data_IF_997551731706
#
_entry.id   IF_997551731706
#
_cell.length_a   1.000
_cell.length_b   1.000
_cell.length_c   1.000
_cell.angle_alpha   90.00
_cell.angle_beta   90.00
_cell.angle_gamma   90.00
#
_symmetry.space_group_name_H-M   'P 1'
#
loop_
_entity.id
_entity.type
_entity.pdbx_description
1 polymer ?
#
# COMPACT_ATOMS: atom_id res chain seq x y z
N UNK A 1 -24.12 -59.73 24.25
CA UNK A 1 -25.10 -59.11 23.07
C UNK A 1 -24.95 -57.61 23.36
N UNK A 2 -23.92 -56.65 23.13
CA UNK A 2 -23.39 -55.52 23.58
C UNK A 2 -23.81 -54.55 22.39
N UNK A 3 -24.80 -53.65 22.25
CA UNK A 3 -25.22 -52.40 21.05
C UNK A 3 -24.12 -51.20 21.52
N UNK A 4 -23.32 -51.00 20.28
CA UNK A 4 -22.68 -49.59 20.42
C UNK A 4 -23.34 -48.50 19.93
N UNK A 5 -23.67 -47.77 20.82
CA UNK A 5 -23.96 -46.56 19.92
C UNK A 5 -23.43 -45.65 19.42
N UNK A 6 -23.28 -45.51 17.95
CA UNK A 6 -22.13 -44.34 17.60
C UNK A 6 -23.36 -42.97 17.50
N UNK A 7 -22.88 -42.26 18.49
CA UNK A 7 -23.02 -40.43 18.78
C UNK A 7 -22.24 -40.30 17.11
N UNK A 8 -22.94 -39.51 15.94
CA UNK A 8 -22.49 -38.52 15.16
C UNK A 8 -22.55 -37.27 15.82
N UNK A 9 -21.43 -36.59 16.12
CA UNK A 9 -21.56 -35.03 16.00
C UNK A 9 -21.79 -34.34 15.04
N UNK A 10 -22.80 -34.16 14.38
CA UNK A 10 -22.96 -33.34 13.36
C UNK A 10 -22.39 -31.69 13.62
N UNK A 11 -21.48 -31.46 13.30
CA UNK A 11 -20.46 -30.05 13.84
C UNK A 11 -21.50 -29.13 12.91
N UNK A 12 -22.31 -28.83 13.02
CA UNK A 12 -23.14 -27.48 12.31
C UNK A 12 -22.06 -26.26 12.20
N UNK A 13 -20.97 -26.37 11.24
CA UNK A 13 -20.56 -24.51 10.95
C UNK A 13 -21.83 -23.75 10.65
N UNK A 14 -22.42 -22.87 11.76
CA UNK A 14 -23.08 -21.88 11.14
C UNK A 14 -21.77 -20.93 10.60
N UNK A 15 -22.25 -21.01 9.20
CA UNK A 15 -21.63 -19.35 8.40
C UNK A 15 -22.16 -18.21 9.35
N UNK A 16 -21.82 -17.61 10.43
CA UNK A 16 -21.82 -16.45 10.57
C UNK A 16 -21.82 -15.33 9.33
N UNK A 17 -23.29 -14.80 9.03
CA UNK A 17 -23.05 -13.84 7.40
C UNK A 17 -22.23 -12.56 8.30
N UNK A 18 -20.85 -11.94 8.07
CA UNK A 18 -20.54 -10.65 8.29
C UNK A 18 -21.68 -9.88 8.31
N UNK A 19 -22.53 -10.06 9.45
CA UNK A 19 -23.66 -8.50 9.53
C UNK A 19 -22.34 -7.10 9.79
N UNK A 20 -22.20 -6.40 8.65
CA UNK A 20 -22.35 -4.87 8.43
C UNK A 20 -22.52 -4.91 10.05
N UNK A 21 -22.06 -4.15 10.62
CA UNK A 21 -22.00 -3.94 11.98
C UNK A 21 -22.79 -2.15 11.67
N UNK A 22 -24.08 -2.35 12.31
CA UNK A 22 -24.67 -0.59 12.18
C UNK A 22 -23.95 0.78 12.46
N UNK A 23 -23.24 1.54 11.24
CA UNK A 23 -22.38 2.42 11.18
C UNK A 23 -21.39 2.50 10.33
N UNK A 24 -20.84 1.20 9.18
CA UNK A 24 -20.21 1.00 7.94
C UNK A 24 -20.71 1.38 6.83
N UNK A 25 -19.94 2.43 6.40
CA UNK A 25 -20.50 2.58 4.73
C UNK A 25 -19.27 2.49 3.75
N UNK A 26 -19.65 1.39 2.84
CA UNK A 26 -18.37 0.79 2.11
C UNK A 26 -18.30 2.13 0.94
N UNK A 27 -16.98 2.45 0.68
CA UNK A 27 -16.65 3.73 -0.09
C UNK A 27 -16.96 3.12 -1.62
N UNK A 28 -17.40 4.10 -2.94
CA UNK A 28 -16.65 3.81 -4.13
C UNK A 28 -15.79 3.62 -4.50
N UNK A 29 -16.05 2.22 -5.07
CA UNK A 29 -14.81 1.94 -5.85
C UNK A 29 -14.52 2.17 -7.13
N UNK A 30 -15.51 2.88 -7.95
CA UNK A 30 -15.50 3.17 -8.88
C UNK A 30 -14.99 4.61 -9.92
N UNK A 31 -14.56 5.78 -8.51
CA UNK A 31 -14.19 6.68 -8.38
C UNK A 31 -13.52 7.18 -7.09
N UNK A 32 -12.35 8.56 -7.23
CA UNK A 32 -12.07 8.71 -6.57
C UNK A 32 -12.98 9.69 -5.62
N UNK A 33 -13.32 8.97 -3.79
CA UNK A 33 -14.49 9.43 -2.91
C UNK A 33 -13.32 9.74 -2.08
N UNK A 34 -13.51 10.84 -1.53
CA UNK A 34 -12.59 11.36 0.37
C UNK A 34 -13.95 10.38 0.99
N UNK A 35 -13.88 9.79 1.56
CA UNK A 35 -14.63 8.98 2.88
C UNK A 35 -14.72 10.08 4.30
N UNK A 36 -15.23 9.87 4.92
CA UNK A 36 -15.22 10.64 6.75
C UNK A 36 -13.81 10.24 6.86
N UNK A 37 -13.29 11.69 7.50
CA UNK A 37 -12.46 11.75 8.42
C UNK A 37 -12.12 10.68 9.60
N UNK A 38 -10.38 10.35 9.76
CA UNK A 38 -10.41 9.39 11.19
C UNK A 38 -10.54 10.13 12.22
N UNK A 39 -11.08 9.68 12.98
CA UNK A 39 -11.34 10.62 14.64
C UNK A 39 -10.16 10.71 15.14
N UNK A 40 -9.75 11.30 16.20
CA UNK A 40 -8.39 11.90 16.16
C UNK A 40 -8.34 11.00 17.73
N UNK A 41 -9.57 10.80 18.32
CA UNK A 41 -9.13 9.38 19.43
C UNK A 41 -9.18 8.18 19.59
N UNK A 42 -9.02 8.35 17.98
CA UNK A 42 -8.39 6.79 17.30
C UNK A 42 -7.17 6.43 17.34
N UNK A 43 -6.26 7.48 17.22
CA UNK A 43 -4.79 7.05 16.96
C UNK A 43 -4.64 7.45 18.58
N UNK A 44 -4.78 5.91 19.46
CA UNK A 44 -3.85 5.53 20.19
C UNK A 44 -2.29 6.02 20.50
N UNK A 45 -1.74 5.68 19.59
CA UNK A 45 0.10 6.68 19.49
C UNK A 45 0.38 6.91 18.38
N UNK A 46 1.64 8.15 18.15
CA UNK A 46 2.11 8.64 17.49
C UNK A 46 2.07 7.08 16.16
N UNK A 47 2.27 5.96 16.73
CA UNK A 47 2.46 4.52 15.51
C UNK A 47 1.40 3.60 15.70
N UNK A 48 0.13 4.19 16.22
CA UNK A 48 -1.37 3.21 16.39
C UNK A 48 -2.31 3.69 15.93
N UNK A 49 -2.84 3.69 14.90
CA UNK A 49 -4.56 3.90 14.88
C UNK A 49 -5.37 2.50 14.98
N UNK A 50 -6.92 2.54 15.49
CA UNK A 50 -7.50 1.54 15.65
C UNK A 50 -9.32 2.44 15.44
N UNK A 51 -9.54 1.80 14.61
CA UNK A 51 -11.33 1.52 14.91
C UNK A 51 -11.98 0.42 14.58
N UNK A 52 -13.65 0.43 14.66
CA UNK A 52 -13.95 -1.05 14.56
C UNK A 52 -13.79 -1.40 12.68
N UNK A 53 -13.45 -0.62 11.92
CA UNK A 53 -13.12 -0.81 10.55
C UNK A 53 -11.81 -1.18 9.86
N UNK A 54 -10.30 -0.52 10.64
CA UNK A 54 -9.25 -1.08 10.42
C UNK A 54 -8.45 -0.56 11.75
N UNK A 55 -7.63 -1.30 11.71
CA UNK A 55 -6.31 -1.10 12.32
C UNK A 55 -5.08 -1.07 11.94
N UNK A 56 -4.11 0.12 12.22
CA UNK A 56 -2.82 0.66 11.89
C UNK A 56 -2.01 0.23 12.98
N UNK A 57 -0.57 -0.46 12.91
CA UNK A 57 0.40 -0.14 13.88
C UNK A 57 1.55 -0.06 12.96
N UNK A 58 2.70 0.62 13.53
CA UNK A 58 3.87 1.08 12.65
C UNK A 58 4.92 0.55 13.53
N UNK A 59 6.23 -0.11 12.85
CA UNK A 59 6.95 -0.98 13.47
C UNK A 59 8.22 0.23 12.70
N UNK A 60 9.67 -0.30 13.83
CA UNK A 60 10.49 0.63 12.55
C UNK A 60 11.85 -0.82 13.01
N UNK A 61 12.90 -0.82 12.53
CA UNK A 61 13.75 -1.52 12.35
C UNK A 61 15.19 -0.96 11.65
N UNK A 62 16.03 -1.77 11.58
CA UNK A 62 17.30 -1.57 11.10
C UNK A 62 17.96 -2.65 11.03
N UNK A 63 18.83 -2.31 9.56
CA UNK A 63 19.05 -3.45 8.80
C UNK A 63 19.98 -2.83 7.40
N UNK A 64 21.17 -2.96 7.61
CA UNK A 64 22.38 -2.84 6.33
C UNK A 64 22.82 -1.48 7.00
N UNK A 65 22.84 -0.66 7.89
CA UNK A 65 23.36 0.79 8.17
C UNK A 65 22.13 1.77 7.94
N UNK A 66 20.88 1.30 7.60
CA UNK A 66 19.67 2.03 7.43
C UNK A 66 18.49 1.30 8.49
N UNK A 67 17.97 2.55 8.86
CA UNK A 67 16.48 2.26 9.35
C UNK A 67 15.60 2.10 8.29
N UNK A 68 14.56 1.43 9.26
CA UNK A 68 13.20 1.14 8.06
C UNK A 68 12.07 1.16 9.13
N UNK A 69 10.86 1.55 8.11
CA UNK A 69 9.29 1.69 9.10
C UNK A 69 8.67 0.42 7.87
N UNK A 70 7.76 0.02 8.78
CA UNK A 70 6.75 -0.64 8.09
C UNK A 70 5.32 -0.82 8.68
N UNK A 71 4.37 -0.30 8.33
CA UNK A 71 3.06 -0.23 8.65
C UNK A 71 2.14 -1.37 8.58
N UNK A 72 1.87 -2.08 9.33
CA UNK A 72 1.09 -3.02 9.55
C UNK A 72 -0.49 -2.06 9.79
N UNK A 73 -1.33 -2.96 8.36
CA UNK A 73 -2.86 -2.49 8.05
C UNK A 73 -3.63 -3.85 7.92
N UNK A 74 -4.70 -3.75 8.73
CA UNK A 74 -5.60 -4.89 8.33
C UNK A 74 -7.34 -3.86 8.24
N UNK A 75 -7.98 -3.99 7.53
CA UNK A 75 -9.19 -3.70 7.12
C UNK A 75 -10.50 -4.41 6.82
N UNK A 76 -11.49 -3.79 7.06
CA UNK A 76 -12.47 -4.94 7.09
C UNK A 76 -13.53 -5.21 5.99
N UNK A 77 -12.78 -4.45 4.35
CA UNK A 77 -13.67 -4.04 3.00
C UNK A 77 -12.84 -3.51 2.23
N UNK A 78 -12.59 -3.94 0.99
CA UNK A 78 -11.19 -3.64 0.09
C UNK A 78 -11.83 -2.11 -0.77
N UNK A 79 -12.72 -1.76 -0.47
CA UNK A 79 -12.92 0.21 -0.42
C UNK A 79 -12.30 1.07 -0.02
N UNK A 80 -11.15 0.09 1.19
CA UNK A 80 -10.84 1.12 2.40
C UNK A 80 -9.58 1.28 1.72
N UNK A 81 -8.88 0.67 0.69
CA UNK A 81 -7.75 0.48 0.00
C UNK A 81 -7.84 1.09 -1.26
N UNK A 82 -7.28 2.14 -1.22
CA UNK A 82 -7.67 3.73 -2.05
C UNK A 82 -6.37 4.12 -2.35
N UNK A 83 -6.53 4.93 -3.81
CA UNK A 83 -5.35 6.18 -4.13
C UNK A 83 -6.09 7.64 -4.25
N UNK A 84 -5.48 8.50 -4.08
CA UNK A 84 -5.42 9.89 -4.52
C UNK A 84 -4.26 10.78 -4.93
N UNK A 85 -4.83 11.20 -6.43
CA UNK A 85 -3.73 12.44 -7.14
C UNK A 85 -3.63 13.43 -6.01
N UNK A 86 -3.01 14.46 -6.42
CA UNK A 86 -2.37 15.55 -5.41
C UNK A 86 -3.14 16.58 -5.78
N UNK A 87 -4.19 16.49 -6.11
CA UNK A 87 -5.31 17.77 -6.74
C UNK A 87 -6.36 16.97 -5.91
N UNK A 88 -6.67 16.10 -5.59
CA UNK A 88 -7.52 15.41 -4.86
C UNK A 88 -7.99 16.64 -3.51
N UNK A 89 -9.58 16.60 -3.45
CA UNK A 89 -10.02 17.78 -2.04
C UNK A 89 -11.27 17.14 -1.94
N UNK A 90 -11.23 17.33 -0.28
CA UNK A 90 -12.73 17.34 0.05
C UNK A 90 -13.92 17.29 -0.01
N UNK A 91 -14.02 17.85 -1.09
CA UNK A 91 -15.27 18.71 -1.65
C UNK A 91 -16.03 17.61 -2.63
N UNK A 92 -15.98 16.38 -2.70
CA UNK A 92 -16.07 15.61 -3.40
C UNK A 92 -16.37 15.30 -5.15
N UNK A 93 -15.45 16.44 -5.46
CA UNK A 93 -15.58 16.75 -6.98
C UNK A 93 -14.94 15.44 -7.78
N UNK A 94 -15.44 14.90 -8.65
CA UNK A 94 -14.66 14.30 -9.83
C UNK A 94 -12.99 14.65 -10.30
N UNK A 95 -12.81 13.82 -9.74
CA UNK A 95 -10.58 14.05 -10.00
C UNK A 95 -10.87 12.88 -10.58
N UNK A 96 -9.59 13.29 -11.30
CA UNK A 96 -9.12 12.04 -12.30
C UNK A 96 -7.25 11.86 -12.19
N UNK A 97 -6.98 10.82 -12.19
CA UNK A 97 -5.41 10.54 -12.59
C UNK A 97 -4.55 11.14 -13.95
N UNK A 98 -5.49 12.39 -14.16
CA UNK A 98 -5.25 13.01 -15.62
C UNK A 98 -3.90 14.43 -15.18
N UNK A 99 -4.44 14.73 -14.15
CA UNK A 99 -3.25 15.86 -13.84
C UNK A 99 -1.81 16.17 -13.19
N UNK A 100 -1.31 16.86 -13.99
CA UNK A 100 0.62 17.34 -13.74
C UNK A 100 0.73 17.39 -12.32
N UNK A 101 -0.48 17.70 -11.63
CA UNK A 101 -0.51 18.16 -10.19
C UNK A 101 0.65 17.33 -9.26
N UNK A 102 1.36 18.16 -8.69
CA UNK A 102 1.98 17.69 -7.20
C UNK A 102 1.85 18.19 -6.11
N UNK A 103 1.73 17.61 -5.12
CA UNK A 103 1.39 18.13 -3.48
C UNK A 103 2.36 17.44 -2.75
N UNK A 104 2.64 18.12 -1.32
CA UNK A 104 3.35 17.56 -0.43
C UNK A 104 2.65 16.30 -0.03
N UNK A 105 3.03 14.95 0.33
CA UNK A 105 2.04 13.86 0.62
C UNK A 105 1.21 14.00 1.63
N UNK A 106 1.43 14.23 2.90
CA UNK A 106 0.96 14.95 4.42
C UNK A 106 -0.16 15.83 4.08
N UNK A 107 -0.68 16.54 2.71
CA UNK A 107 -1.23 17.56 2.48
C UNK A 107 -2.55 16.72 1.35
N UNK A 108 -1.61 15.85 0.75
CA UNK A 108 -2.75 14.68 0.16
C UNK A 108 -3.24 13.90 0.88
N UNK A 109 -2.84 13.04 1.96
CA UNK A 109 -3.43 12.34 3.13
C UNK A 109 -4.49 13.56 3.77
N UNK A 110 -4.06 14.21 3.88
CA UNK A 110 -5.22 15.59 4.91
C UNK A 110 -6.27 15.51 4.38
N UNK A 111 -6.36 15.67 2.81
CA UNK A 111 -7.50 16.16 1.93
C UNK A 111 -8.30 15.01 1.33
N UNK A 112 -7.57 13.97 1.31
CA UNK A 112 -8.23 12.36 0.92
C UNK A 112 -8.25 11.89 2.47
N UNK A 113 -8.42 12.47 3.73
CA UNK A 113 -9.09 11.61 5.33
C UNK A 113 -8.65 10.42 5.29
N UNK A 114 -7.26 10.52 5.06
CA UNK A 114 -6.45 9.00 4.79
C UNK A 114 -6.11 8.61 6.32
N UNK A 115 -6.33 7.14 6.99
CA UNK A 115 -5.54 6.79 8.25
C UNK A 115 -4.36 6.41 7.77
N UNK A 116 -3.70 5.92 7.34
CA UNK A 116 -2.58 6.18 7.02
C UNK A 116 -2.23 5.70 5.22
N UNK A 117 -1.08 6.97 4.78
CA UNK A 117 -0.82 6.93 3.28
C UNK A 117 0.61 6.38 3.37
N UNK A 118 0.77 6.06 2.04
CA UNK A 118 2.17 6.29 1.26
C UNK A 118 2.41 6.89 0.08
N UNK A 119 3.38 7.10 -0.74
CA UNK A 119 3.98 7.31 -2.60
C UNK A 119 3.16 6.47 -2.92
N UNK A 120 2.85 6.59 -4.15
CA UNK A 120 2.01 5.83 -5.09
C UNK A 120 3.58 5.55 -6.39
N UNK A 121 2.96 5.06 -7.52
CA UNK A 121 4.46 5.12 -8.41
C UNK A 121 5.00 6.28 -9.51
N UNK A 122 4.21 7.37 -8.80
CA UNK A 122 5.08 8.59 -9.88
C UNK A 122 3.85 8.95 -11.15
N UNK A 123 2.63 8.46 -11.32
CA UNK A 123 1.96 8.59 -12.68
C UNK A 123 2.44 9.31 -13.24
N UNK A 124 2.88 10.25 -13.14
CA UNK A 124 2.43 11.77 -14.19
C UNK A 124 3.93 11.52 -14.66
N UNK A 125 4.79 10.85 -14.61
CA UNK A 125 6.35 10.53 -15.28
C UNK A 125 6.26 9.64 -16.63
N UNK A 126 6.52 9.73 -17.56
CA UNK A 126 6.49 8.92 -19.24
C UNK A 126 6.83 7.42 -18.54
N UNK A 127 7.55 7.41 -17.70
CA UNK A 127 8.32 6.02 -17.33
C UNK A 127 7.23 4.91 -16.79
N UNK A 128 5.63 5.79 -16.30
CA UNK A 128 4.85 5.25 -15.52
C UNK A 128 3.66 4.88 -16.87
N UNK A 129 4.17 3.79 -17.42
CA UNK A 129 3.55 3.38 -18.63
C UNK A 129 1.85 3.24 -19.14
N UNK A 130 1.72 2.32 -17.22
CA UNK A 130 0.25 1.46 -17.23
C UNK A 130 -0.34 2.60 -15.95
N UNK A 131 -1.49 3.14 -16.12
CA UNK A 131 -2.44 3.79 -15.01
C UNK A 131 -3.77 3.36 -14.98
N UNK A 132 -4.22 2.59 -14.62
CA UNK A 132 -5.48 2.40 -13.80
C UNK A 132 -5.60 2.71 -12.30
N UNK A 133 -6.83 3.49 -11.87
CA UNK A 133 -6.98 3.79 -10.57
C UNK A 133 -8.36 3.72 -10.25
N UNK A 134 -8.76 3.52 -9.10
CA UNK A 134 -10.26 3.06 -8.77
C UNK A 134 -10.81 2.78 -10.17
N UNK A 135 -10.71 1.68 -10.89
CA UNK A 135 -11.83 0.87 -12.01
C UNK A 135 -11.12 1.38 -13.23
N UNK A 136 -10.69 3.19 -13.28
CA UNK A 136 -10.60 3.62 -14.52
C UNK A 136 -9.76 3.70 -14.86
N UNK A 137 -9.12 3.66 -16.12
CA UNK A 137 -7.81 3.03 -17.20
C UNK A 137 -7.50 4.51 -17.72
N UNK A 138 -6.09 4.84 -17.29
CA UNK A 138 -5.29 6.36 -17.93
C UNK A 138 -4.40 6.60 -18.66
N UNK A 139 -4.51 5.10 -18.59
CA UNK A 139 -2.55 5.03 -19.78
C UNK A 139 -2.46 3.50 -19.76
N UNK A 140 -2.10 2.98 -21.18
CA UNK A 140 -1.98 1.90 -21.21
C UNK A 140 -0.78 1.17 -22.22
N UNK A 141 -0.03 1.84 -22.45
CA UNK A 141 1.48 1.84 -22.95
C UNK A 141 2.33 0.96 -22.32
N UNK A 142 1.65 -0.37 -21.90
CA UNK A 142 2.95 -1.01 -21.64
C UNK A 142 4.34 -1.23 -22.22
N UNK A 143 5.37 -1.46 -22.16
CA UNK A 143 6.48 -1.51 -23.19
C UNK A 143 7.34 -2.61 -22.66
N UNK A 144 7.26 -3.72 -21.82
CA UNK A 144 7.89 -4.19 -21.39
C UNK A 144 9.28 -4.48 -20.38
N UNK A 145 9.05 -2.90 -20.04
CA UNK A 145 10.23 -2.92 -19.22
C UNK A 145 10.08 -2.84 -17.93
N UNK A 146 8.82 -3.01 -17.42
CA UNK A 146 8.62 -2.58 -15.54
C UNK A 146 7.18 -3.68 -15.41
N UNK A 147 7.53 -4.79 -14.03
CA UNK A 147 6.76 -5.26 -13.86
C UNK A 147 5.43 -4.05 -13.69
N UNK A 148 4.01 -4.97 -13.18
CA UNK A 148 2.87 -4.25 -13.06
C UNK A 148 2.41 -4.95 -11.51
N UNK A 149 2.59 -4.13 -10.76
CA UNK A 149 1.44 -4.74 -9.62
C UNK A 149 -0.27 -4.27 -9.55
N UNK A 150 -0.55 -5.59 -9.74
CA UNK A 150 -2.73 -5.41 -9.58
C UNK A 150 -2.84 -5.84 -8.83
N UNK A 151 -4.33 -4.71 -8.48
CA UNK A 151 -4.87 -4.92 -7.37
C UNK A 151 -6.39 -4.91 -7.72
N UNK A 152 -6.93 -5.99 -7.17
CA UNK A 152 -8.25 -6.27 -7.84
C UNK A 152 -9.53 -5.61 -6.91
N UNK A 153 -10.68 -6.02 -7.53
CA UNK A 153 -12.43 -5.25 -6.50
C UNK A 153 -12.18 -6.20 -4.96
N UNK A 154 -11.72 -7.05 -4.88
CA UNK A 154 -11.54 -7.91 -3.30
C UNK A 154 -10.28 -6.81 -2.84
N UNK A 155 -9.49 -6.25 -3.13
CA UNK A 155 -8.66 -6.14 -2.81
C UNK A 155 -7.36 -7.01 -2.89
N UNK A 156 -7.25 -8.01 -3.55
CA UNK A 156 -5.81 -9.27 -3.78
C UNK A 156 -4.98 -8.40 -5.19
N UNK A 157 -3.79 -9.24 -4.63
CA UNK A 157 -2.38 -8.74 -5.47
C UNK A 157 -2.27 -9.85 -6.57
N UNK A 158 -1.82 -9.09 -7.50
CA UNK A 158 -1.71 -10.18 -8.10
C UNK A 158 -0.31 -9.16 -9.18
N UNK A 159 0.31 -9.29 -10.30
CA UNK A 159 1.54 -8.56 -11.11
C UNK A 159 1.73 -9.55 -12.57
N UNK A 160 1.93 -8.31 -13.03
CA UNK A 160 2.50 -9.05 -14.98
C UNK A 160 3.89 -8.41 -14.61
N UNK A 161 4.69 -9.54 -15.21
CA UNK A 161 6.15 -9.42 -15.19
C UNK A 161 6.52 -8.72 -16.12
N UNK A 162 6.69 -7.36 -16.54
CA UNK A 162 7.09 -6.65 -17.29
C UNK A 162 6.79 -6.85 -18.69
N UNK A 163 5.43 -6.99 -18.63
CA UNK A 163 3.96 -7.04 -19.85
C UNK A 163 4.63 -5.93 -21.31
N UNK A 164 4.52 -6.66 -22.51
CA UNK A 164 4.31 -5.57 -23.74
C UNK A 164 3.11 -5.13 -23.55
N UNK A 165 3.08 -4.16 -24.26
CA UNK A 165 1.35 -3.79 -24.78
C UNK A 165 0.47 -4.65 -25.08
N UNK A 166 0.74 -5.71 -25.83
CA UNK A 166 -0.15 -6.18 -26.50
C UNK A 166 -0.42 -7.41 -25.51
N UNK A 167 0.46 -7.76 -24.19
CA UNK A 167 -0.10 -8.65 -23.40
C UNK A 167 -0.94 -8.16 -22.53
N UNK A 168 -0.32 -6.72 -21.79
CA UNK A 168 -1.24 -5.99 -20.71
C UNK A 168 -2.62 -6.22 -21.68
N UNK A 169 -2.86 -5.26 -22.97
CA UNK A 169 -4.40 -5.11 -23.38
C UNK A 169 -5.52 -6.33 -23.52
N UNK A 170 -4.39 -7.97 -24.06
CA UNK A 170 -5.41 -9.00 -23.12
C UNK A 170 -5.68 -9.27 -21.85
N UNK A 171 -4.27 -8.99 -21.12
CA UNK A 171 -4.90 -9.54 -19.98
C UNK A 171 -6.08 -7.91 -19.07
N UNK A 172 -6.41 -6.77 -19.78
CA UNK A 172 -7.26 -5.98 -19.62
C UNK A 172 -8.79 -6.82 -20.11
N UNK A 173 -8.43 -6.84 -21.35
CA UNK A 173 -9.56 -7.08 -21.62
C UNK A 173 -10.63 -8.62 -20.79
N UNK A 174 -9.65 -9.71 -21.15
CA UNK A 174 -10.09 -10.41 -20.03
C UNK A 174 -10.23 -10.15 -18.43
N UNK A 175 -10.02 -9.11 -17.70
CA UNK A 175 -9.60 -8.65 -16.25
C UNK A 175 -10.66 -7.67 -16.31
N UNK A 176 -10.71 -6.58 -17.16
CA UNK A 176 -11.22 -5.09 -16.73
C UNK A 176 -12.20 -4.91 -15.86
N UNK A 177 -13.49 -6.37 -15.47
CA UNK A 177 -14.59 -5.86 -14.67
C UNK A 177 -14.23 -6.01 -13.50
N UNK A 178 -13.04 -6.57 -13.07
CA UNK A 178 -12.68 -7.20 -11.80
C UNK A 178 -11.27 -6.01 -10.86
N UNK A 179 -10.68 -5.01 -12.58
CA UNK A 179 -9.50 -4.33 -11.92
C UNK A 179 -10.05 -3.44 -10.81
N UNK A 180 -9.15 -3.11 -9.83
CA UNK A 180 -9.50 -1.94 -9.14
C UNK A 180 -8.22 -0.88 -9.31
N UNK A 181 -6.83 -1.11 -9.01
CA UNK A 181 -5.59 -0.53 -9.48
C UNK A 181 -4.84 -1.59 -10.43
N UNK A 182 -4.09 -0.29 -10.92
CA UNK A 182 -2.69 -0.65 -11.08
C UNK A 182 -1.26 0.33 -11.05
N UNK A 183 -0.55 -0.95 -10.88
CA UNK A 183 0.86 0.31 -10.33
C UNK A 183 1.75 0.10 -11.44
N UNK A 184 2.90 1.07 -12.04
CA UNK A 184 3.61 0.09 -12.78
C UNK A 184 4.63 1.09 -12.43
N UNK A 185 5.47 -0.48 -11.69
CA UNK A 185 6.99 0.32 -11.29
C UNK A 185 7.69 -1.14 -11.08
N UNK A 186 7.58 -1.41 -9.89
CA UNK A 186 8.92 -2.88 -9.65
C UNK A 186 9.86 -3.35 -9.18
N UNK A 187 11.45 -4.07 -9.17
CA UNK A 187 10.56 -5.38 -9.58
C UNK A 187 9.27 -5.77 -7.98
N UNK A 188 8.71 -7.00 -8.50
CA UNK A 188 8.21 -8.19 -7.50
C UNK A 188 9.43 -7.96 -6.14
N UNK A 189 8.93 -7.87 -5.11
CA UNK A 189 10.35 -8.31 -4.33
C UNK A 189 10.50 -9.65 -3.61
N UNK A 190 8.82 -10.20 -3.21
CA UNK A 190 8.61 -11.40 -2.31
C UNK A 190 7.43 -11.78 -2.81
N UNK A 191 7.36 -12.97 -3.44
CA UNK A 191 6.33 -13.26 -3.60
C UNK A 191 6.01 -14.75 -2.85
N UNK A 192 4.75 -15.00 -1.93
CA UNK A 192 4.15 -16.39 -1.21
C UNK A 192 5.55 -16.56 -0.70
N UNK A 193 5.75 -15.41 0.53
CA UNK A 193 6.98 -15.41 1.54
C UNK A 193 8.71 -16.26 0.77
N UNK A 194 8.74 -15.89 -0.43
CA UNK A 194 9.78 -16.50 -1.39
C UNK A 194 10.30 -14.74 -1.48
N UNK A 195 11.91 -14.90 -1.16
CA UNK A 195 12.45 -13.15 -1.77
C UNK A 195 13.06 -13.42 -3.22
N UNK A 196 12.62 -12.57 -4.12
CA UNK A 196 12.32 -13.19 -5.97
C UNK A 196 13.86 -12.60 -6.07
N UNK A 197 14.31 -11.56 -5.63
CA UNK A 197 15.84 -10.54 -5.62
C UNK A 197 17.44 -11.19 -5.29
N UNK A 198 17.80 -11.45 -5.95
CA UNK A 198 18.73 -12.06 -6.01
C UNK A 198 20.22 -11.20 -5.87
N UNK A 199 21.07 -11.71 -4.93
CA UNK A 199 22.00 -10.30 -4.04
C UNK A 199 22.65 -9.72 -5.41
N UNK A 200 23.25 -10.12 -6.97
CA UNK A 200 23.14 -9.08 -7.77
C UNK A 200 22.49 -8.87 -8.96
N UNK A 201 20.85 -8.51 -8.56
CA UNK A 201 20.07 -8.30 -9.12
C UNK A 201 20.42 -6.61 -9.87
N UNK A 202 20.45 -6.59 -11.30
CA UNK A 202 20.64 -5.48 -12.04
C UNK A 202 19.24 -4.77 -12.80
N UNK A 203 18.95 -3.44 -12.54
CA UNK A 203 17.73 -3.27 -13.09
C UNK A 203 18.12 -1.85 -13.12
N UNK A 204 18.67 -0.92 -14.03
CA UNK A 204 19.31 0.10 -14.55
C UNK A 204 18.04 1.46 -14.24
N UNK A 205 16.98 1.34 -14.39
CA UNK A 205 15.77 2.19 -14.50
C UNK A 205 15.88 2.18 -12.94
N UNK A 206 15.59 1.50 -11.87
CA UNK A 206 15.45 2.09 -10.52
C UNK A 206 16.81 2.08 -10.37
N UNK A 207 18.10 1.98 -10.17
CA UNK A 207 19.20 2.12 -10.19
C UNK A 207 19.27 0.73 -8.47
N UNK A 208 19.12 -0.59 -8.93
CA UNK A 208 18.66 -1.43 -8.38
C UNK A 208 20.10 -1.84 -7.07
N UNK A 209 21.42 -1.73 -7.66
CA UNK A 209 22.54 -1.52 -6.86
C UNK A 209 22.79 -0.26 -5.59
N UNK A 210 22.01 0.89 -6.13
CA UNK A 210 22.71 1.93 -5.61
C UNK A 210 21.54 2.61 -3.89
N UNK A 211 22.07 2.54 -3.00
CA UNK A 211 22.04 2.83 -1.86
C UNK A 211 20.64 4.01 -2.03
N UNK A 212 19.73 3.94 -1.68
CA UNK A 212 18.50 4.98 -1.95
C UNK A 212 17.48 4.75 -0.98
N UNK A 213 16.90 5.75 -0.39
CA UNK A 213 14.82 5.13 0.06
C UNK A 213 14.27 5.06 -0.93
N UNK A 214 13.74 3.50 -0.17
CA UNK A 214 12.45 2.69 -1.01
C UNK A 214 11.37 2.44 -0.34
N UNK A 215 10.54 2.13 -0.81
CA UNK A 215 9.27 2.10 -0.65
C UNK A 215 8.39 0.71 -1.54
N UNK A 216 7.88 0.10 -0.69
CA UNK A 216 7.36 -1.04 -1.26
C UNK A 216 5.56 -1.24 -0.42
N UNK A 217 4.78 -1.75 -1.35
CA UNK A 217 3.70 -1.88 -0.64
C UNK A 217 3.23 -3.96 -1.26
N UNK A 218 3.07 -4.28 0.50
CA UNK A 218 2.66 -5.58 0.15
C UNK A 218 1.53 -6.25 1.06
N UNK A 219 1.09 -7.68 0.58
CA UNK A 219 -0.27 -8.03 0.84
C UNK A 219 0.42 -9.47 1.80
N UNK A 220 -0.18 -9.44 3.19
CA UNK A 220 0.37 -10.50 3.91
C UNK A 220 -0.84 -11.54 3.73
N UNK A 221 -2.02 -10.92 3.75
CA UNK A 221 -3.30 -12.08 3.48
C UNK A 221 -4.60 -11.81 3.04
N UNK A 222 -5.64 -11.72 2.87
CA UNK A 222 -7.41 -11.64 2.73
C UNK A 222 -7.28 -10.06 3.61
N UNK A 223 -7.75 -8.92 3.05
CA UNK A 223 -7.50 -7.73 3.23
C UNK A 223 -6.47 -7.23 4.72
N UNK A 224 -5.46 -8.03 4.27
CA UNK A 224 -4.69 -7.25 5.84
C UNK A 224 -3.17 -7.11 4.74
N UNK A 225 -2.76 -6.41 4.88
CA UNK A 225 -0.88 -5.63 4.32
C UNK A 225 -0.21 -4.87 5.15
N UNK A 226 1.04 -4.37 4.45
CA UNK A 226 2.07 -3.80 4.96
C UNK A 226 2.61 -2.88 4.23
N UNK A 227 2.75 -1.90 4.61
CA UNK A 227 3.33 -0.67 3.79
C UNK A 227 5.07 -0.39 4.55
N UNK A 228 5.77 -0.92 3.75
CA UNK A 228 7.48 -0.68 3.77
C UNK A 228 8.50 0.78 3.34
N UNK A 229 8.53 0.83 4.14
CA UNK A 229 9.47 2.44 3.72
C UNK A 229 11.03 2.63 4.30
N UNK A 230 12.08 2.44 4.02
CA UNK A 230 13.59 2.82 4.26
C UNK A 230 13.97 4.03 4.39
N UNK A 231 14.89 4.45 4.99
CA UNK A 231 15.45 5.75 5.08
C UNK A 231 16.61 6.00 4.32
N UNK A 232 17.11 7.05 4.07
CA UNK A 232 18.12 7.50 3.27
C UNK A 232 19.59 8.19 4.03
N UNK A 233 20.29 8.46 2.86
CA UNK A 233 21.47 9.08 3.62
C UNK A 233 21.38 10.86 3.39
N UNK A 234 20.39 11.26 3.76
CA UNK A 234 19.45 12.71 3.89
C UNK A 234 19.61 12.44 5.27
N UNK A 235 19.51 11.22 5.96
CA UNK A 235 19.27 11.27 7.38
C UNK A 235 20.08 10.55 8.03
N UNK A 236 20.95 11.24 8.65
CA UNK A 236 22.20 11.43 9.30
C UNK A 236 22.23 9.61 9.88
N UNK A 237 23.31 8.75 9.72
CA UNK A 237 23.47 7.54 10.23
C UNK A 237 22.79 6.48 9.50
N UNK A 238 22.17 7.15 8.22
CA UNK A 238 21.65 6.04 7.06
C UNK A 238 22.35 6.11 5.93
N UNK A 239 22.21 5.14 5.18
CA UNK A 239 23.15 4.92 3.46
C UNK A 239 21.86 4.70 2.74
N UNK A 240 21.11 4.51 3.37
CA UNK A 240 19.69 3.58 1.84
C UNK A 240 19.80 2.29 2.20
N UNK A 241 19.37 1.89 1.07
CA UNK A 241 19.04 0.52 0.23
C UNK A 241 19.30 0.12 -0.66
N UNK A 242 19.87 -0.93 -1.35
CA UNK A 242 19.66 -1.41 -2.86
C UNK A 242 18.60 -2.17 -3.00
N UNK A 243 18.15 -2.68 -3.68
CA UNK A 243 16.71 -3.13 -4.19
C UNK A 243 17.08 -4.94 -3.26
N UNK A 244 18.17 -5.83 -3.70
CA UNK A 244 17.95 -6.67 -2.49
C UNK A 244 18.10 -6.98 -0.94
N UNK A 245 19.00 -5.76 -0.64
CA UNK A 245 18.86 -4.92 0.28
C UNK A 245 17.30 -4.89 1.21
N UNK A 246 16.60 -4.32 0.71
CA UNK A 246 15.52 -3.72 0.65
C UNK A 246 14.05 -4.86 0.71
N UNK A 247 14.30 -5.90 -0.41
CA UNK A 247 13.48 -7.08 -0.58
C UNK A 247 13.43 -8.20 0.09
N UNK A 248 15.44 -8.32 1.46
CA UNK A 248 15.13 -8.87 2.20
C UNK A 248 14.35 -7.95 3.68
N UNK A 249 14.53 -7.04 3.87
CA UNK A 249 13.49 -6.24 5.01
C UNK A 249 12.33 -6.63 4.44
N UNK A 250 11.58 -6.28 3.67
CA UNK A 250 10.05 -6.47 3.19
C UNK A 250 9.90 -8.57 3.39
N UNK A 251 10.50 -9.52 3.18
CA UNK A 251 10.64 -10.66 3.29
C UNK A 251 10.85 -10.83 5.44
N UNK A 252 12.10 -10.20 5.79
CA UNK A 252 12.28 -10.31 6.85
C UNK A 252 10.78 -10.12 8.43
N UNK A 253 10.06 -8.64 8.24
CA UNK A 253 8.69 -7.87 8.13
C UNK A 253 7.40 -8.50 8.10
N UNK A 254 7.75 -9.54 6.60
CA UNK A 254 6.34 -10.09 6.29
C UNK A 254 6.60 -11.48 7.13
N UNK A 255 7.47 -11.86 7.50
CA UNK A 255 7.54 -12.96 8.62
C UNK A 255 7.56 -12.65 9.62
N UNK A 256 7.93 -11.54 10.37
CA UNK A 256 7.95 -11.51 11.87
C UNK A 256 6.14 -11.38 12.04
N UNK A 257 5.58 -10.78 10.75
CA UNK A 257 3.87 -10.71 11.31
C UNK A 257 2.86 -11.57 11.06
N UNK A 258 3.70 -13.00 10.07
CA UNK A 258 3.02 -13.90 9.48
C UNK A 258 4.19 -14.83 9.61
N UNK A 259 4.75 -15.45 10.91
CA UNK A 259 5.87 -16.33 10.63
C UNK A 259 5.56 -18.09 9.87
N UNK A 260 4.75 -18.27 9.74
CA UNK A 260 4.16 -19.16 8.70
C UNK A 260 4.00 -19.09 7.19
N UNK A 261 3.83 -17.83 6.83
CA UNK A 261 3.28 -17.75 5.40
C UNK A 261 4.32 -16.55 4.77
N UNK A 262 4.51 -15.79 5.66
CA UNK A 262 5.31 -14.12 5.19
C UNK A 262 4.37 -13.41 4.71
N UNK A 263 5.43 -12.53 3.45
CA UNK A 263 4.45 -11.88 2.56
C UNK A 263 4.06 -12.63 1.40
N UNK A 264 2.37 -12.78 0.95
CA UNK A 264 1.46 -12.90 0.07
C UNK A 264 2.60 -12.37 -1.44
N UNK A 265 2.73 -11.08 -1.29
CA UNK A 265 3.18 -10.46 -2.54
C UNK A 265 4.10 -8.98 -1.95
N UNK A 266 5.31 -8.86 -2.36
CA UNK A 266 5.69 -7.44 -1.75
C UNK A 266 6.20 -7.14 -3.42
N UNK A 267 5.85 -5.52 -3.72
CA UNK A 267 5.96 -4.63 -4.86
C UNK A 267 6.61 -3.56 -4.58
N UNK A 268 7.79 -3.35 -5.33
CA UNK A 268 8.37 -2.00 -5.06
C UNK A 268 7.96 -0.69 -5.88
N UNK A 269 7.39 0.00 -5.32
CA UNK A 269 7.21 1.80 -5.87
C UNK A 269 8.17 2.58 -6.02
N UNK A 270 7.81 3.84 -5.96
CA UNK A 270 8.19 5.14 -6.28
C UNK A 270 9.16 5.21 -5.18
N UNK A 271 10.65 5.34 -4.80
CA UNK A 271 11.70 5.19 -3.92
C UNK A 271 12.68 6.87 -3.93
N UNK A 272 13.51 7.04 -3.42
CA UNK A 272 14.28 8.32 -3.47
C UNK A 272 13.79 9.19 -2.10
N UNK A 273 13.45 10.38 -2.62
CA UNK A 273 13.00 11.34 -2.15
C UNK A 273 11.49 11.30 -2.13
N UNK A 274 10.92 10.24 -3.15
CA UNK A 274 9.31 10.20 -2.96
C UNK A 274 8.85 8.99 -1.96
N UNK A 275 10.06 8.49 -1.14
CA UNK A 275 9.66 7.72 -0.72
C UNK A 275 8.83 8.24 0.76
N UNK A 276 7.53 8.08 1.12
CA UNK A 276 6.79 8.40 1.64
C UNK A 276 6.27 7.58 2.42
N UNK A 277 5.68 7.43 4.18
CA UNK A 277 4.92 6.40 5.30
C UNK A 277 4.77 7.95 5.59
N UNK A 278 2.99 8.61 5.55
CA UNK A 278 2.20 9.44 6.00
C UNK A 278 1.45 8.82 7.32
N UNK A 279 1.40 9.54 8.04
CA UNK A 279 0.40 9.25 9.82
C UNK A 279 -0.05 10.58 10.60
N UNK A 280 -1.22 10.62 11.18
CA UNK A 280 -1.07 11.38 11.71
C UNK A 280 -0.14 11.06 13.38
N UNK A 281 0.44 12.40 14.45
CA UNK A 281 1.20 12.15 14.71
C UNK A 281 0.67 13.88 15.99
N UNK A 282 1.03 13.36 17.18
CA UNK A 282 0.84 14.59 18.04
C UNK A 282 2.12 15.44 18.33
N UNK A 283 1.59 16.79 17.68
CA UNK A 283 2.48 18.17 17.16
C UNK A 283 2.58 19.08 18.85
N UNK A 284 3.88 18.32 19.47
CA UNK A 284 3.49 18.84 20.57
C UNK A 284 3.68 20.09 21.27
N UNK A 285 3.99 21.03 20.22
CA UNK A 285 3.74 22.54 20.01
C UNK A 285 2.64 22.82 20.39
N UNK A 286 1.26 22.26 19.66
CA UNK A 286 -0.09 22.68 19.25
C UNK A 286 -0.99 21.74 20.10
N UNK A 287 -0.25 20.54 20.73
CA UNK A 287 -0.92 19.48 21.51
C UNK A 287 -2.15 19.00 20.25
N UNK A 288 -1.91 19.21 19.09
CA UNK A 288 -2.79 18.93 18.23
C UNK A 288 -2.52 17.36 17.46
N UNK A 289 -3.26 16.74 17.21
CA UNK A 289 -2.58 15.80 15.51
C UNK A 289 -2.47 16.47 14.62
N UNK A 290 -1.40 16.17 13.75
CA UNK A 290 -0.95 16.61 12.45
C UNK A 290 -0.62 15.96 11.90
N UNK A 291 -0.68 15.32 10.56
CA UNK A 291 -0.27 14.74 8.99
C UNK A 291 1.22 15.01 9.25
N UNK A 292 2.11 14.00 9.01
CA UNK A 292 3.64 14.12 9.34
C UNK A 292 3.99 12.87 8.20
N UNK A 293 5.50 13.15 7.35
CA UNK A 293 5.66 12.23 6.82
C UNK A 293 6.89 11.71 8.07
N UNK A 294 6.27 9.96 8.25
CA UNK A 294 7.11 9.72 9.52
C UNK A 294 8.33 9.48 9.30
N UNK A 295 8.69 8.51 8.18
CA UNK A 295 10.04 8.20 7.27
C UNK A 295 11.01 9.74 6.71
N UNK A 296 12.38 9.66 7.26
CA UNK A 296 12.80 10.98 6.22
C UNK A 296 12.67 12.35 6.73
N UNK A 297 11.99 12.49 8.67
CA UNK A 297 10.76 13.79 7.56
C UNK A 297 11.54 15.30 7.64
N UNK A 298 13.16 15.40 7.33
CA UNK A 298 13.47 16.23 7.10
C UNK A 298 13.63 16.66 5.68
N UNK A 299 12.96 15.35 5.26
CA UNK A 299 12.79 15.44 3.12
C UNK A 299 11.48 15.33 2.85
N UNK A 300 10.88 16.45 2.14
CA UNK A 300 9.19 16.10 1.59
C UNK A 300 9.56 16.64 0.46
N UNK A 301 9.30 15.72 -0.35
CA UNK A 301 9.21 15.52 -2.12
C UNK A 301 7.55 16.07 -2.06
N UNK A 302 7.07 16.89 -3.07
CA UNK A 302 6.34 16.77 -3.91
C UNK A 302 5.62 15.68 -4.48
N UNK A 303 4.39 14.99 -4.33
CA UNK A 303 3.99 13.38 -4.77
C UNK A 303 3.18 14.13 -5.84
N UNK A 304 2.92 13.24 -7.09
CA UNK A 304 1.87 12.98 -8.25
C UNK A 304 0.26 12.61 -7.58
N UNK A 305 0.20 11.79 -6.41
CA UNK A 305 -0.22 10.81 -6.21
C UNK A 305 -0.08 9.57 -4.62
N UNK A 306 -1.09 9.60 -3.85
CA UNK A 306 -0.73 8.59 -2.69
C UNK A 306 -1.33 7.33 -2.68
N UNK A 307 -0.88 6.23 -1.97
CA UNK A 307 -1.60 5.13 -1.88
C UNK A 307 -2.30 5.36 0.01
N UNK A 308 -3.73 4.91 0.10
CA UNK A 308 -3.86 4.73 1.48
C UNK A 308 -4.92 4.06 1.79
N UNK A 309 -4.90 3.83 3.38
CA UNK A 309 -6.35 2.90 3.69
C UNK A 309 -7.09 4.45 4.10
N UNK A 310 -8.18 3.71 4.22
CA UNK A 310 -9.43 5.26 4.56
C UNK A 310 -10.39 4.24 5.92
N UNK A 311 -10.75 5.11 6.89
CA UNK A 311 -11.56 4.60 7.98
C UNK A 311 -13.23 4.11 7.28
N UNK A 312 -13.93 3.44 7.48
CA UNK A 312 -15.47 3.17 7.26
C UNK A 312 -16.62 3.47 8.04
N UNK A 313 -16.07 4.11 9.57
CA UNK A 313 -16.51 4.24 10.75
C UNK A 313 -17.04 6.46 10.20
N UNK A 314 -18.17 6.59 10.40
CA UNK A 314 -18.89 7.62 10.44
C UNK A 314 -18.39 8.41 11.91
#
# INVERSE_FOLDING_TARGET
MCMKKLFALLLCMMMIPAALAEGFVTLPMDQVFVGQPPKDANYISDYEYVDESISVKIYEGRYADTDYMYAHVKISHPSQLRTAPADVKATNKKVTFRSSATARGRLVAKEANAVIAMNGDYYTKDECKVVLRMGTQYRNNADGLRDLLVIDKNGDFSYLNAPTKADYAAYYEANQANLYQVFCFGPVLVENGVNLIPANYENGYIGAQKNAQRAALCQLGELEYMMVVCYGNQTKGNKGMTIPEFAAVCDMAGRELKPETGCKLAFNLDGGNSTALLFKQLDVKSGKLKYVKVNCPEIERFLSDIIYFATLVR
#
